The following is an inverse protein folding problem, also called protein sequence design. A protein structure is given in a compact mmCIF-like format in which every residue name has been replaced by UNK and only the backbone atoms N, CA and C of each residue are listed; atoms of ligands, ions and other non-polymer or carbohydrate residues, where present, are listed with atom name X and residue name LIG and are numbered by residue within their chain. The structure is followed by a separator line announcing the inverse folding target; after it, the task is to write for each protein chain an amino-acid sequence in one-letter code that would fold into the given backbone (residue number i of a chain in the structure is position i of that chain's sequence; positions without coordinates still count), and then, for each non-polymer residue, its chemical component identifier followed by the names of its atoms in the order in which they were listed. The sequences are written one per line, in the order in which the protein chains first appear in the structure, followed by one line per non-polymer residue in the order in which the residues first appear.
data_IF_243450236982
#
_entry.id   IF_243450236982
#
_cell.length_a   1.000
_cell.length_b   1.000
_cell.length_c   1.000
_cell.angle_alpha   90.00
_cell.angle_beta   90.00
_cell.angle_gamma   90.00
#
_symmetry.space_group_name_H-M   'P 1'
#
loop_
_entity.id
_entity.type
_entity.pdbx_description
1 polymer ?
#
# COMPACT_ATOMS: atom_id res chain seq x y z
N UNK A 1 -10.07 10.97 -7.90
CA UNK A 1 -9.20 12.14 -6.84
C UNK A 1 -9.40 13.36 -6.57
N UNK A 2 -10.60 13.45 -5.56
CA UNK A 2 -10.41 15.23 -5.54
C UNK A 2 -9.03 16.03 -4.81
N UNK A 3 -8.73 17.02 -5.10
CA UNK A 3 -7.76 17.72 -4.45
C UNK A 3 -7.83 17.63 -3.54
N UNK A 4 -6.78 18.14 -2.32
CA UNK A 4 -7.26 17.52 -0.89
C UNK A 4 -7.24 16.54 0.32
N UNK A 5 -7.80 15.85 -0.73
CA UNK A 5 -8.39 14.32 0.01
C UNK A 5 -7.18 13.26 -0.05
N UNK A 6 -6.24 13.55 0.25
CA UNK A 6 -4.98 12.19 0.45
C UNK A 6 -4.30 12.07 1.81
N UNK A 7 -3.86 11.12 1.72
CA UNK A 7 -3.00 10.80 3.01
C UNK A 7 -2.26 11.71 2.83
N UNK A 8 -1.54 12.89 3.68
CA UNK A 8 -0.27 13.58 3.68
C UNK A 8 0.52 12.92 5.15
N UNK A 9 1.67 12.33 4.61
CA UNK A 9 3.33 11.67 5.12
C UNK A 9 3.96 12.22 5.79
N UNK A 10 4.73 12.99 6.18
CA UNK A 10 5.92 13.40 6.85
C UNK A 10 6.99 13.19 6.11
N UNK A 11 7.55 14.13 5.24
CA UNK A 11 9.19 13.71 4.61
C UNK A 11 8.29 13.15 3.16
N UNK A 12 9.82 12.19 2.62
CA UNK A 12 9.63 11.64 1.26
C UNK A 12 10.13 9.84 1.23
N UNK A 13 10.28 9.57 2.77
CA UNK A 13 10.17 8.42 3.17
C UNK A 13 9.37 7.75 4.07
N UNK A 14 8.12 6.74 4.06
CA UNK A 14 6.83 6.16 5.13
C UNK A 14 6.99 4.80 4.85
N UNK A 15 6.46 4.80 5.74
CA UNK A 15 5.80 3.36 5.58
C UNK A 15 4.49 3.19 6.31
N UNK A 16 3.74 2.56 5.05
CA UNK A 16 2.12 2.28 5.73
C UNK A 16 2.28 0.55 6.13
N UNK A 17 1.15 0.37 6.76
CA UNK A 17 0.80 -0.92 7.08
C UNK A 17 -0.67 -1.11 7.10
N UNK A 18 -0.90 -1.99 6.03
CA UNK A 18 -2.51 -2.25 5.69
C UNK A 18 -2.84 -3.11 6.34
N UNK A 19 -4.00 -3.23 6.64
CA UNK A 19 -5.11 -4.43 7.43
C UNK A 19 -5.99 -4.94 6.39
N UNK A 20 -5.85 -5.69 5.26
CA UNK A 20 -6.97 -6.07 4.57
C UNK A 20 -7.94 -7.04 5.49
N UNK A 21 -9.32 -7.01 4.57
CA UNK A 21 -10.65 -7.00 5.27
C UNK A 21 -10.71 -8.95 5.51
N UNK A 22 -9.65 -9.28 4.38
CA UNK A 22 -10.05 -10.93 4.04
C UNK A 22 -8.57 -11.36 3.96
N UNK A 23 -8.34 -12.55 4.41
CA UNK A 23 -6.95 -13.05 3.88
C UNK A 23 -6.81 -13.06 2.33
N UNK A 24 -5.92 -12.42 1.47
CA UNK A 24 -5.71 -12.87 0.16
C UNK A 24 -4.53 -13.30 -0.32
N UNK A 25 -3.79 -14.02 -0.80
CA UNK A 25 -2.99 -14.30 -1.96
C UNK A 25 -2.95 -12.57 -2.84
N UNK A 26 -2.06 -11.76 -2.42
CA UNK A 26 -2.03 -10.52 -2.78
C UNK A 26 -1.31 -11.10 -4.83
N UNK A 27 -1.42 -10.28 -5.96
CA UNK A 27 -1.80 -10.51 -7.32
C UNK A 27 -1.14 -8.82 -7.98
N UNK A 28 -1.67 -7.57 -6.94
CA UNK A 28 -1.58 -6.37 -7.47
C UNK A 28 -1.37 -5.65 -6.55
N UNK A 29 -0.85 -4.16 -6.83
CA UNK A 29 -1.39 -2.86 -5.84
C UNK A 29 -1.75 -1.82 -7.02
N UNK A 30 -2.46 -0.79 -6.74
CA UNK A 30 -2.97 -0.13 -7.41
C UNK A 30 -2.87 1.44 -6.47
N UNK A 31 -1.97 2.07 -7.16
CA UNK A 31 -1.70 3.33 -6.38
C UNK A 31 -2.09 4.62 -7.40
N UNK A 32 -3.22 5.25 -6.87
CA UNK A 32 -3.95 6.64 -7.37
C UNK A 32 -2.91 8.00 -6.95
N UNK A 33 -3.12 8.39 -7.69
CA UNK A 33 -2.73 10.15 -7.33
C UNK A 33 -3.74 10.92 -8.13
N UNK A 34 -3.35 12.70 -7.93
CA UNK A 34 -4.44 13.52 -8.68
C UNK A 34 -3.69 13.49 -9.74
N UNK A 35 -4.22 14.24 -10.89
CA UNK A 35 -3.75 14.78 -12.21
C UNK A 35 -2.99 16.15 -12.46
N UNK A 36 -1.94 16.14 -13.20
CA UNK A 36 -1.64 17.73 -12.72
C UNK A 36 -3.10 18.55 -13.27
N UNK A 37 -3.98 18.49 -14.12
CA UNK A 37 -5.33 19.36 -14.37
C UNK A 37 -5.86 19.33 -13.32
N UNK A 38 -6.01 18.36 -12.32
CA UNK A 38 -7.17 18.35 -11.53
C UNK A 38 -6.21 19.43 -10.40
N UNK A 39 -4.85 19.39 -9.84
CA UNK A 39 -3.67 19.63 -9.01
C UNK A 39 -4.08 21.39 -8.93
N UNK A 40 -4.50 22.37 -8.20
CA UNK A 40 -4.69 23.31 -7.85
C UNK A 40 -3.48 24.35 -7.96
N UNK A 41 -2.14 23.51 -7.98
CA UNK A 41 -0.76 23.92 -8.01
C UNK A 41 -0.19 23.72 -9.78
N UNK A 42 -1.19 22.89 -10.36
CA UNK A 42 -0.38 22.19 -11.26
C UNK A 42 0.64 21.62 -11.11
N UNK A 43 0.69 20.80 -10.07
CA UNK A 43 2.10 19.90 -9.78
C UNK A 43 1.78 18.66 -9.15
N UNK A 44 2.09 17.68 -8.95
CA UNK A 44 2.45 16.08 -8.44
C UNK A 44 3.46 15.98 -7.76
N UNK A 45 4.32 17.04 -7.47
CA UNK A 45 5.49 16.80 -6.73
C UNK A 45 5.14 15.54 -5.86
N UNK A 46 4.23 15.66 -4.64
CA UNK A 46 3.99 14.93 -3.70
C UNK A 46 3.53 13.53 -3.94
N UNK A 47 3.20 13.17 -5.21
CA UNK A 47 3.26 11.60 -5.60
C UNK A 47 4.40 11.21 -4.93
N UNK A 48 3.88 9.60 -4.35
CA UNK A 48 5.03 8.71 -4.24
C UNK A 48 5.66 8.71 -5.68
N UNK A 49 7.13 8.62 -5.65
CA UNK A 49 8.09 8.09 -6.80
C UNK A 49 8.30 6.43 -6.16
N UNK A 50 9.45 5.89 -5.81
CA UNK A 50 9.96 4.69 -5.61
C UNK A 50 9.37 3.94 -4.20
N UNK A 51 8.94 3.13 -4.26
CA UNK A 51 8.35 1.99 -3.39
C UNK A 51 8.79 0.53 -3.37
N UNK A 52 8.44 0.03 -2.35
CA UNK A 52 8.44 -1.05 -2.24
C UNK A 52 7.19 -1.80 -1.45
N UNK A 53 6.69 -3.07 -1.74
CA UNK A 53 5.62 -3.86 -1.25
C UNK A 53 6.25 -5.01 -0.50
N UNK A 54 5.62 -5.47 0.59
CA UNK A 54 5.99 -6.47 1.26
C UNK A 54 4.63 -7.20 1.92
N UNK A 55 5.16 -7.97 2.43
CA UNK A 55 4.18 -8.62 2.87
C UNK A 55 4.35 -9.34 4.77
N UNK A 56 3.76 -9.35 5.49
CA UNK A 56 4.19 -9.83 7.24
C UNK A 56 3.25 -10.72 7.38
N UNK A 57 4.12 -12.19 8.54
CA UNK A 57 3.15 -13.11 9.01
C UNK A 57 3.20 -12.51 10.04
N UNK A 58 2.38 -11.93 10.45
CA UNK A 58 1.90 -11.16 11.45
C UNK A 58 1.65 -12.14 12.37
N UNK A 59 3.27 -13.25 13.18
CA UNK A 59 2.57 -13.97 14.15
C UNK A 59 2.60 -13.01 15.25
N UNK A 60 2.29 -12.56 15.47
CA UNK A 60 2.13 -11.65 16.91
C UNK A 60 0.87 -11.54 17.21
N UNK A 61 -0.29 -11.94 16.01
CA UNK A 61 -1.53 -12.06 16.06
C UNK A 61 -2.50 -13.31 16.68
N UNK A 62 -2.01 -14.09 18.10
CA UNK A 62 -2.95 -14.38 18.54
C UNK A 62 -4.17 -13.72 19.15
N UNK A 63 -5.16 -14.19 18.52
CA UNK A 63 -6.79 -14.52 18.77
C UNK A 63 -6.64 -12.57 18.68
N UNK A 64 -7.00 -11.64 18.52
CA UNK A 64 -7.44 -10.44 18.41
C UNK A 64 -6.99 -9.21 19.29
N UNK A 65 -6.08 -9.74 19.58
CA UNK A 65 -5.41 -8.27 20.29
C UNK A 65 -4.57 -7.29 19.42
N UNK A 66 -4.68 -6.23 19.35
CA UNK A 66 -3.49 -5.39 18.31
C UNK A 66 -2.43 -4.87 19.96
N UNK A 67 -1.10 -5.13 19.73
CA UNK A 67 0.11 -4.46 20.27
C UNK A 67 -0.37 -2.64 20.82
N UNK A 68 -1.04 -2.46 21.83
CA UNK A 68 -1.48 -1.00 21.81
C UNK A 68 0.28 -0.64 22.71
N UNK A 69 1.03 -0.32 21.68
CA UNK A 69 2.40 0.25 22.22
C UNK A 69 3.10 -0.53 22.06
N UNK A 70 4.27 0.37 20.89
CA UNK A 70 5.27 -0.13 20.76
C UNK A 70 5.83 -1.68 19.80
N UNK A 71 5.48 -2.26 18.83
CA UNK A 71 6.54 -2.78 18.26
C UNK A 71 7.91 -2.61 18.29
N UNK A 72 8.80 -3.32 19.44
CA UNK A 72 10.77 -2.35 19.31
C UNK A 72 10.56 -3.16 17.77
N UNK A 73 11.37 -2.12 17.15
CA UNK A 73 11.93 -2.40 16.05
C UNK A 73 13.00 -4.07 15.73
N UNK A 74 13.37 -4.08 16.83
CA UNK A 74 14.68 -5.27 17.17
C UNK A 74 14.42 -6.88 16.86
N UNK A 75 13.01 -7.23 16.35
CA UNK A 75 13.91 -8.62 15.79
C UNK A 75 12.32 -8.98 14.44
N UNK A 76 12.13 -7.70 14.10
CA UNK A 76 11.49 -7.39 12.78
C UNK A 76 11.52 -7.71 11.57
N UNK A 77 12.75 -8.28 11.18
CA UNK A 77 13.29 -8.26 9.99
C UNK A 77 13.42 -10.30 9.12
N UNK A 78 12.73 -11.21 10.08
CA UNK A 78 12.83 -12.48 9.69
C UNK A 78 11.43 -13.26 8.70
N UNK A 79 10.30 -12.43 8.89
CA UNK A 79 9.08 -12.69 8.29
C UNK A 79 8.46 -11.80 7.28
N UNK A 80 9.44 -11.13 6.83
CA UNK A 80 8.32 -9.68 5.73
C UNK A 80 9.64 -10.47 4.84
N UNK A 81 8.68 -10.35 3.58
CA UNK A 81 8.19 -11.17 1.65
C UNK A 81 8.30 -9.90 1.12
N UNK A 82 9.04 -9.62 0.49
CA UNK A 82 9.19 -8.50 -0.75
C UNK A 82 8.35 -9.01 -1.97
N UNK A 83 7.49 -8.36 -1.88
CA UNK A 83 7.05 -8.69 -3.51
C UNK A 83 6.87 -7.73 -4.47
N UNK A 84 7.73 -6.30 -4.33
CA UNK A 84 8.34 -5.90 -5.43
C UNK A 84 8.69 -4.44 -5.04
N UNK A 85 8.86 -3.87 -6.26
CA UNK A 85 10.24 -2.64 -6.30
C UNK A 85 9.62 -1.93 -7.52
N UNK A 86 8.71 -1.26 -7.31
CA UNK A 86 8.58 0.03 -8.65
C UNK A 86 8.44 1.32 -8.22
N UNK A 87 8.62 1.93 -9.33
CA UNK A 87 8.06 3.21 -9.36
C UNK A 87 7.20 4.04 -10.03
N UNK A 88 6.42 4.89 -9.00
CA UNK A 88 4.96 5.62 -9.63
C UNK A 88 5.76 6.32 -10.50
N UNK A 89 4.80 6.83 -11.93
CA UNK A 89 5.28 7.82 -12.90
C UNK A 89 4.34 8.76 -13.48
N UNK A 90 4.51 9.73 -12.89
CA UNK A 90 3.49 11.17 -12.77
C UNK A 90 3.56 11.27 -14.30
N UNK A 91 3.96 10.73 -15.21
CA UNK A 91 3.89 11.43 -17.10
C UNK A 91 2.83 10.35 -17.08
N UNK A 92 2.75 9.07 -16.29
CA UNK A 92 1.62 8.27 -17.10
C UNK A 92 0.17 8.12 -16.05
N UNK A 93 -0.88 7.26 -16.78
CA UNK A 93 -2.28 7.85 -16.05
C UNK A 93 -1.79 7.83 -14.15
N UNK A 94 -3.12 8.86 -13.45
CA UNK A 94 -3.12 8.89 -12.50
C UNK A 94 -3.48 7.84 -11.52
N UNK A 95 -3.95 6.99 -12.34
CA UNK A 95 -4.10 5.46 -11.21
C UNK A 95 -3.52 4.38 -12.37
N UNK A 96 -2.44 3.76 -11.20
CA UNK A 96 -1.43 2.64 -12.02
C UNK A 96 -1.16 1.77 -10.89
N UNK A 97 -1.55 0.30 -11.46
CA UNK A 97 -1.57 -0.60 -11.12
C UNK A 97 0.39 -1.72 -11.20
N UNK A 98 0.01 -2.12 -10.30
CA UNK A 98 1.86 -2.45 -10.47
C UNK A 98 1.47 -4.42 -9.59
N UNK A 99 1.70 -4.92 -11.05
CA UNK A 99 2.01 -6.61 -10.91
C UNK A 99 3.19 -7.09 -9.25
N UNK A 100 2.52 -7.90 -8.45
CA UNK A 100 3.25 -8.43 -7.58
C UNK A 100 3.88 -9.29 -8.10
N UNK A 101 5.13 -10.15 -7.70
CA UNK A 101 6.12 -11.31 -7.67
C UNK A 101 4.93 -12.48 -7.66
N UNK A 102 4.60 -13.55 -8.15
CA UNK A 102 3.99 -14.73 -8.92
C UNK A 102 4.67 -15.78 -7.60
N UNK A 103 3.64 -16.73 -7.87
CA UNK A 103 4.10 -17.90 -7.19
C UNK A 103 4.11 -17.65 -5.40
N UNK A 104 3.22 -16.81 -4.31
CA UNK A 104 3.36 -16.23 -3.00
C UNK A 104 2.62 -17.71 -2.29
N UNK A 105 3.18 -18.52 -2.13
CA UNK A 105 2.41 -19.87 -1.40
C UNK A 105 1.38 -19.00 -0.47
N UNK A 106 1.86 -18.11 0.57
CA UNK A 106 0.72 -17.67 1.67
C UNK A 106 -0.34 -16.74 0.86
N UNK A 107 -1.51 -16.67 2.03
CA UNK A 107 -2.50 -15.63 1.87
C UNK A 107 -1.71 -14.73 3.67
N UNK A 108 -2.19 -13.87 3.14
CA UNK A 108 -1.91 -12.47 4.13
C UNK A 108 -2.77 -11.60 4.77
N UNK A 109 -3.23 -11.18 5.36
CA UNK A 109 -4.00 -10.09 6.40
C UNK A 109 -3.52 -8.64 6.58
N UNK A 110 -1.81 -8.27 6.06
CA UNK A 110 -1.26 -7.12 6.43
C UNK A 110 -0.21 -6.86 5.04
N UNK A 111 -0.47 -5.70 4.49
CA UNK A 111 0.74 -5.53 3.39
C UNK A 111 1.27 -3.90 3.98
N UNK A 112 2.49 -4.25 4.09
CA UNK A 112 3.16 -3.15 4.08
C UNK A 112 4.40 -2.40 2.57
N UNK A 113 3.28 -0.76 2.66
CA UNK A 113 3.83 -0.12 1.42
C UNK A 113 4.63 0.62 2.08
N UNK A 114 6.05 0.89 1.50
CA UNK A 114 7.08 1.67 2.21
C UNK A 114 7.36 2.56 1.00
N UNK A 115 7.13 3.74 1.48
CA UNK A 115 7.52 5.27 0.12
C UNK A 115 9.04 5.54 0.39
N UNK A 116 9.84 5.28 -1.01
CA UNK A 116 11.95 5.64 -0.76
C UNK A 116 11.70 7.17 -0.71
N UNK A 117 10.73 7.63 -1.68
CA UNK A 117 11.19 9.01 -2.33
C UNK A 117 9.93 9.62 -2.84
N UNK A 118 9.56 10.79 -3.50
CA UNK A 118 8.29 11.72 -3.64
C UNK A 118 9.03 12.25 -5.35
N UNK A 119 8.06 12.98 -5.96
CA UNK A 119 8.58 13.50 -7.25
C UNK A 119 9.51 15.34 -6.42
N UNK A 120 9.63 15.08 -5.71
CA UNK A 120 10.86 16.12 -5.30
C UNK A 120 9.77 17.41 -4.60
N UNK A 121 8.42 17.13 -3.65
CA UNK A 121 8.05 18.00 -2.70
C UNK A 121 8.50 17.69 -1.30
N UNK A 122 8.94 18.84 -0.82
CA UNK A 122 9.95 18.85 0.69
C UNK A 122 8.76 18.79 1.78
N UNK A 123 8.92 17.81 2.51
CA UNK A 123 8.33 18.28 3.53
C UNK A 123 6.97 16.76 3.85
N UNK A 124 6.53 16.72 2.61
CA UNK A 124 5.57 15.49 2.40
C UNK A 124 5.51 14.76 1.38
N UNK A 125 4.92 13.53 1.58
CA UNK A 125 4.36 12.74 0.08
C UNK A 125 2.75 12.74 0.23
N UNK A 126 2.20 12.69 -0.65
CA UNK A 126 0.78 12.35 -0.21
C UNK A 126 0.32 11.09 -1.28
N UNK A 127 -0.66 10.23 -0.80
CA UNK A 127 -1.09 8.96 -1.44
C UNK A 127 -3.17 9.44 -1.14
N UNK A 128 -3.23 9.36 -2.51
CA UNK A 128 -4.75 9.12 -2.32
C UNK A 128 -5.56 8.29 -2.38
N UNK A 129 -5.23 6.97 -3.03
CA UNK A 129 -5.47 5.60 -2.83
C UNK A 129 -4.78 4.73 -2.97
N UNK A 130 -4.85 3.78 -2.12
CA UNK A 130 -4.24 2.42 -2.38
C UNK A 130 -5.42 1.47 -2.37
N UNK A 131 -5.39 0.03 -3.26
CA UNK A 131 -5.91 -0.76 -3.79
C UNK A 131 -4.87 -1.82 -3.87
N UNK A 132 -5.63 -2.71 -2.82
CA UNK A 132 -4.49 -4.07 -3.04
C UNK A 132 -5.63 -5.43 -3.55
N UNK A 133 -5.17 -5.83 -4.58
CA UNK A 133 -5.95 -7.07 -5.23
C UNK A 133 -4.93 -8.48 -4.87
N UNK A 134 -6.08 -9.40 -5.35
CA UNK A 134 -5.69 -11.05 -4.64
C UNK A 134 -7.05 -11.54 -4.74
N UNK A 135 -6.43 -12.74 -4.84
CA UNK A 135 -7.45 -14.36 -4.14
C UNK A 135 -7.84 -14.11 -3.16
N UNK A 136 -8.91 -14.43 -2.13
CA UNK A 136 -9.19 -14.86 -1.08
C UNK A 136 -9.29 -15.50 -0.94
N UNK A 137 -8.74 -16.38 0.24
CA UNK A 137 -8.60 -17.83 1.16
C UNK A 137 -9.22 -18.12 2.15
N UNK A 138 -10.38 -18.15 1.88
CA UNK A 138 -11.24 -18.51 3.15
C UNK A 138 -12.40 -18.28 2.61
N UNK A 139 -13.49 -19.11 3.67
CA UNK A 139 -15.26 -18.85 3.19
C UNK A 139 -15.80 -18.38 3.54
N UNK A 140 -15.91 -16.76 3.14
CA UNK A 140 -16.68 -15.48 3.28
C UNK A 140 -16.56 -14.49 2.70
N UNK A 141 -17.11 -15.06 1.02
CA UNK A 141 -17.88 -14.40 0.22
C UNK A 141 -18.62 -13.52 0.28
N UNK A 142 -18.71 -12.24 0.57
CA UNK A 142 -19.84 -11.59 0.95
C UNK A 142 -20.39 -11.29 -0.12
N UNK A 143 -21.23 -12.65 0.17
CA UNK A 143 -22.77 -11.89 -0.95
C UNK A 143 -22.74 -11.68 -2.50
N UNK A 144 -22.72 -12.71 -3.03
CA UNK A 144 -23.83 -13.27 -4.37
C UNK A 144 -25.03 -12.37 -3.66
N UNK A 145 -25.15 -11.69 -4.05
CA UNK A 145 -26.46 -10.82 -4.48
C UNK A 145 -26.87 -11.15 -5.43
N UNK A 146 -27.97 -12.02 -5.71
CA UNK A 146 -28.58 -12.61 -6.94
C UNK A 146 -29.87 -10.97 -6.23
N UNK A 147 -29.80 -10.39 -7.61
CA UNK A 147 -30.66 -9.39 -8.09
C UNK A 147 -32.34 -9.74 -8.59
#
# INVERSE_FOLDING_TARGET
ASPGYCWPFQGSRTEVLIRLPAQIRPTAVTIQHTSKRASPLGTVSSAPRDFTVSVSLCRALGAGTWPRGKAGLDEEGKDETLLGTFTYTVQKEPTQTFPLQDGIPSAFWFLKLVIQSNWGKPGYTCIFRVQVHGKIVGTHAIGQTRV
#
